data_IF_731956055699
#
_entry.id   IF_731956055699
#
_cell.length_a   1.000
_cell.length_b   1.000
_cell.length_c   1.000
_cell.angle_alpha   90.00
_cell.angle_beta   90.00
_cell.angle_gamma   90.00
#
_symmetry.space_group_name_H-M   'P 1'
#
loop_
_entity.id
_entity.type
_entity.pdbx_description
1 polymer ?
#
# COMPACT_ATOMS: atom_id res chain seq x y z
N UNK A 1 -16.35 -6.20 -1.49
CA UNK A 1 -14.79 -5.68 -1.83
C UNK A 1 -13.86 -4.98 -0.92
N UNK A 2 -12.14 -5.28 -0.83
CA UNK A 2 -11.70 -4.93 -0.11
C UNK A 2 -10.50 -3.87 -0.62
N UNK A 3 -9.90 -3.44 0.92
CA UNK A 3 -9.08 -1.93 0.69
C UNK A 3 -8.15 -2.42 1.71
N UNK A 4 -6.76 -2.00 1.56
CA UNK A 4 -5.79 -1.75 2.32
C UNK A 4 -4.80 -0.89 2.03
N UNK A 5 -4.02 -0.33 2.94
CA UNK A 5 -2.72 0.61 2.83
C UNK A 5 -1.53 0.04 2.27
N UNK A 6 -1.13 0.99 0.93
CA UNK A 6 0.38 0.54 1.13
C UNK A 6 1.13 0.55 1.44
N UNK A 7 1.87 -1.19 2.17
CA UNK A 7 2.81 -1.43 3.29
C UNK A 7 4.25 -2.07 2.49
N UNK A 8 5.37 -2.35 3.80
CA UNK A 8 6.48 -2.61 2.91
C UNK A 8 6.30 -4.29 2.91
N UNK A 9 4.66 -5.08 3.01
CA UNK A 9 4.85 -6.20 2.69
C UNK A 9 4.63 -6.67 0.87
N UNK A 10 4.61 -5.12 0.35
CA UNK A 10 4.03 -5.03 -1.23
C UNK A 10 2.57 -5.74 -1.64
N UNK A 11 2.40 -6.07 -3.17
CA UNK A 11 1.24 -6.24 -3.12
C UNK A 11 0.83 -8.12 -3.88
N UNK A 12 1.14 -8.81 -2.55
CA UNK A 12 0.84 -10.23 -3.02
C UNK A 12 -0.66 -9.97 -2.19
N UNK A 13 -0.79 -9.50 -1.36
CA UNK A 13 -2.47 -9.78 -0.45
C UNK A 13 -3.33 -9.48 -1.69
N UNK A 14 -3.32 -8.09 -2.55
CA UNK A 14 -3.82 -7.69 -3.58
C UNK A 14 -4.12 -8.82 -4.38
N UNK A 15 -3.00 -9.35 -5.23
CA UNK A 15 -3.51 -10.36 -5.75
C UNK A 15 -3.83 -11.76 -5.55
N UNK A 16 -3.49 -12.15 -4.49
CA UNK A 16 -4.54 -13.44 -3.48
C UNK A 16 -6.05 -13.18 -3.40
N UNK A 17 -6.05 -12.15 -2.99
CA UNK A 17 -7.51 -11.82 -2.98
C UNK A 17 -8.34 -12.04 -4.62
N UNK A 18 -7.38 -10.94 -5.38
CA UNK A 18 -8.32 -11.12 -6.92
C UNK A 18 -8.31 -12.32 -7.36
N UNK A 19 -7.30 -13.44 -6.77
CA UNK A 19 -7.01 -14.47 -7.61
C UNK A 19 -8.77 -15.48 -7.18
N UNK A 20 -8.33 -15.29 -5.98
CA UNK A 20 -9.96 -15.50 -4.93
C UNK A 20 -11.38 -14.93 -5.47
N UNK A 21 -11.20 -14.14 -6.60
CA UNK A 21 -12.71 -13.47 -7.24
C UNK A 21 -13.36 -12.16 -6.49
N UNK A 22 -12.31 -11.67 -5.81
CA UNK A 22 -12.87 -10.42 -4.58
C UNK A 22 -11.95 -9.03 -5.62
N UNK A 23 -12.56 -8.19 -5.40
CA UNK A 23 -12.25 -6.86 -5.89
C UNK A 23 -11.38 -6.36 -4.64
N UNK A 24 -10.17 -5.88 -4.89
CA UNK A 24 -9.20 -5.13 -3.78
C UNK A 24 -8.70 -4.01 -4.68
N UNK A 25 -8.92 -2.88 -3.62
CA UNK A 25 -8.15 -1.63 -4.00
C UNK A 25 -6.65 -1.52 -2.70
N UNK A 26 -5.66 -0.98 -3.83
CA UNK A 26 -4.67 -0.25 -2.77
C UNK A 26 -4.83 1.19 -2.18
N UNK A 27 -4.21 1.42 -1.23
CA UNK A 27 -4.36 3.24 -1.30
C UNK A 27 -2.67 3.37 -0.77
N UNK A 28 -2.40 4.53 -0.96
CA UNK A 28 -1.18 5.06 -0.73
C UNK A 28 -1.44 5.71 0.84
N UNK A 29 -0.63 5.77 1.83
CA UNK A 29 -0.90 6.09 2.82
C UNK A 29 -1.06 7.74 2.87
N UNK A 30 0.20 8.41 1.87
CA UNK A 30 0.03 9.63 1.58
C UNK A 30 -1.35 10.45 0.90
N UNK A 31 -2.31 9.48 0.82
CA UNK A 31 -3.51 9.74 0.15
C UNK A 31 -4.59 9.84 0.83
N UNK A 32 -4.09 8.79 2.10
CA UNK A 32 -5.66 8.78 2.95
C UNK A 32 -5.56 10.51 3.84
N UNK A 33 -7.20 10.90 4.16
CA UNK A 33 -6.75 12.02 4.92
C UNK A 33 -6.53 12.15 6.36
N UNK A 34 -5.65 12.50 6.95
CA UNK A 34 -5.17 12.73 8.55
C UNK A 34 -6.03 13.68 9.30
N UNK A 35 -6.80 13.83 10.08
CA UNK A 35 -6.89 14.48 10.80
C UNK A 35 -5.58 15.43 11.73
N UNK A 36 -5.21 16.03 11.83
CA UNK A 36 -4.33 17.06 12.64
C UNK A 36 -4.49 16.74 13.92
N UNK A 37 -3.52 15.68 14.43
CA UNK A 37 -3.21 15.56 16.08
C UNK A 37 -4.01 14.28 16.17
N UNK A 38 -4.32 13.43 15.33
CA UNK A 38 -4.97 12.17 15.03
C UNK A 38 -3.59 11.34 15.01
N UNK A 39 -3.08 11.10 16.15
CA UNK A 39 -1.74 10.08 16.61
C UNK A 39 -1.86 9.16 16.87
N UNK A 40 -2.66 8.26 17.53
CA UNK A 40 -3.33 6.94 17.78
C UNK A 40 -3.36 5.93 16.66
N UNK A 41 -2.40 5.71 15.81
CA UNK A 41 -2.77 4.33 14.93
C UNK A 41 -3.14 2.97 15.74
N UNK A 42 -4.06 2.57 15.68
CA UNK A 42 -4.51 1.32 15.74
C UNK A 42 -5.41 0.43 14.34
N UNK A 43 -5.24 -0.55 14.53
CA UNK A 43 -5.74 -1.47 13.03
C UNK A 43 -6.95 -1.04 13.28
N UNK A 44 -7.95 -1.70 13.83
CA UNK A 44 -9.53 -1.13 13.79
C UNK A 44 -9.70 0.21 13.39
N UNK A 45 -9.01 1.13 13.82
CA UNK A 45 -9.33 2.70 13.53
C UNK A 45 -9.21 3.44 12.12
N UNK A 46 -7.99 2.17 11.82
CA UNK A 46 -7.42 2.57 9.96
C UNK A 46 -8.55 1.54 9.11
N UNK A 47 -8.99 0.25 9.64
CA UNK A 47 -10.02 0.09 9.28
C UNK A 47 -10.89 0.54 8.93
N UNK A 48 -11.65 0.99 10.24
CA UNK A 48 -12.95 1.61 9.68
C UNK A 48 -13.00 2.85 9.20
N UNK A 49 -11.44 3.82 9.11
CA UNK A 49 -11.49 4.84 8.19
C UNK A 49 -11.36 4.83 6.67
N UNK A 50 -10.71 3.81 6.46
CA UNK A 50 -10.67 3.14 4.69
C UNK A 50 -11.76 3.06 4.85
N UNK A 51 -12.59 1.58 5.36
CA UNK A 51 -14.00 1.60 5.26
C UNK A 51 -14.85 3.17 4.56
N UNK A 52 -14.85 3.97 5.99
CA UNK A 52 -15.54 5.07 5.58
C UNK A 52 -15.32 5.89 4.62
N UNK A 53 -14.32 6.12 3.87
CA UNK A 53 -13.82 6.92 3.04
C UNK A 53 -13.95 6.06 1.83
N UNK A 54 -13.93 4.68 1.68
CA UNK A 54 -14.18 3.85 0.37
C UNK A 54 -15.53 4.38 0.33
N UNK A 55 -16.73 4.45 0.98
CA UNK A 55 -18.02 4.27 1.42
C UNK A 55 -18.28 5.43 0.73
N UNK A 56 -17.35 6.97 0.38
CA UNK A 56 -17.69 7.94 0.37
C UNK A 56 -17.10 8.21 -1.45
N UNK A 57 -16.43 7.21 -2.00
CA UNK A 57 -16.10 6.76 -3.22
C UNK A 57 -14.38 8.22 -2.58
N UNK A 58 -13.82 8.42 -1.91
CA UNK A 58 -12.33 9.01 -1.30
C UNK A 58 -11.59 8.63 -1.44
N UNK A 59 -11.31 7.37 -2.07
CA UNK A 59 -9.93 6.42 -1.74
C UNK A 59 -9.54 6.75 -3.06
N UNK A 60 -8.54 7.39 -3.23
CA UNK A 60 -7.72 6.98 -4.94
C UNK A 60 -7.15 5.75 -4.79
N UNK A 61 -7.13 5.18 -5.41
CA UNK A 61 -6.61 3.69 -5.74
C UNK A 61 -5.45 3.82 -6.47
N UNK A 62 -4.16 3.21 -6.04
CA UNK A 62 -2.88 3.01 -6.39
C UNK A 62 -2.83 2.14 -7.64
N UNK A 63 -1.92 2.32 -8.62
CA UNK A 63 -1.41 1.57 -9.73
C UNK A 63 -0.92 0.46 -9.17
N UNK A 64 -1.22 -1.30 -9.49
CA UNK A 64 -0.57 -1.83 -8.83
C UNK A 64 0.54 -2.73 -9.96
N UNK A 65 1.76 -2.99 -9.32
CA UNK A 65 2.60 -3.58 -10.49
C UNK A 65 2.47 -4.82 -10.43
N UNK A 66 2.76 -5.26 -11.49
CA UNK A 66 2.65 -7.11 -11.48
C UNK A 66 4.08 -7.33 -10.76
N UNK A 67 4.61 -9.28 -11.21
CA UNK A 67 5.50 -9.57 -10.13
C UNK A 67 7.21 -8.90 -11.37
N UNK A 68 6.94 -8.75 -12.22
CA UNK A 68 8.29 -7.87 -13.06
C UNK A 68 8.31 -6.76 -12.24
N UNK A 69 7.03 -6.15 -12.53
CA UNK A 69 7.64 -4.77 -12.24
C UNK A 69 8.35 -4.66 -10.57
N UNK A 70 7.64 -5.48 -9.96
CA UNK A 70 8.10 -5.83 -8.54
C UNK A 70 9.77 -6.03 -8.59
N UNK A 71 10.07 -7.38 -9.20
CA UNK A 71 11.52 -7.58 -9.64
C UNK A 71 12.68 -6.55 -9.62
N UNK A 72 11.87 -5.97 -10.69
CA UNK A 72 12.73 -4.55 -11.56
C UNK A 72 12.56 -3.77 -10.43
N UNK A 73 11.76 -3.38 -9.38
CA UNK A 73 11.92 -2.57 -8.13
C UNK A 73 12.92 -2.58 -7.30
N UNK A 74 12.76 -4.39 -7.15
CA UNK A 74 13.78 -4.75 -5.83
C UNK A 74 15.43 -4.60 -6.36
N UNK A 75 15.62 -5.06 -7.58
CA UNK A 75 16.94 -4.80 -8.19
C UNK A 75 17.63 -3.25 -7.99
N UNK A 76 16.44 -2.55 -8.51
CA UNK A 76 16.82 -1.07 -8.17
C UNK A 76 17.15 -0.74 -7.20
N UNK A 77 16.35 -1.04 -5.71
CA UNK A 77 16.46 -1.26 -4.20
C UNK A 77 17.93 -1.08 -3.88
N UNK A 78 18.41 -2.71 -4.27
CA UNK A 78 19.37 -3.90 -4.14
C UNK A 78 20.28 -2.91 -4.82
N UNK A 79 20.65 -2.29 -6.00
CA UNK A 79 21.51 -1.25 -6.29
C UNK A 79 21.75 0.13 -5.25
N UNK A 80 20.74 0.28 -5.13
CA UNK A 80 20.81 1.48 -4.56
C UNK A 80 21.66 1.13 -2.75
N UNK A 81 21.24 0.32 -2.16
CA UNK A 81 21.78 0.03 -0.89
C UNK A 81 22.80 -0.51 -1.11
N UNK A 82 23.58 -0.88 -1.83
CA UNK A 82 24.73 -1.44 -2.26
C UNK A 82 25.61 -0.54 -2.82
N UNK A 83 25.60 0.53 -3.06
CA UNK A 83 25.64 2.04 -3.40
C UNK A 83 25.94 2.77 -2.25
N UNK A 84 25.19 3.11 -1.59
CA UNK A 84 24.91 3.82 0.23
C UNK A 84 25.71 2.95 0.77
N UNK A 85 26.11 1.51 0.85
CA UNK A 85 27.21 0.91 2.02
C UNK A 85 28.35 1.09 1.28
N UNK A 86 28.63 1.70 0.43
CA UNK A 86 30.38 2.05 -0.08
C UNK A 86 30.57 3.19 -0.38
N UNK A 87 30.25 3.97 0.77
CA UNK A 87 30.96 4.83 1.34
C UNK A 87 32.46 5.08 2.10
N UNK A 88 33.39 5.26 1.86
CA UNK A 88 34.12 5.22 2.92
C UNK A 88 34.30 5.46 4.11
#
# INVERSE_FOLDING_TARGET
MFCYEAGPCGYGLHRQLVEMGHDCIVVAPSLIPVKAGDRVKTDRRDAMMLAKLHRADELTAVWIPDAAHEAMRDLVRARARATAMRVP
#
